data_IF_835193857169
#
_entry.id   IF_835193857169
#
_cell.length_a   1.000
_cell.length_b   1.000
_cell.length_c   1.000
_cell.angle_alpha   90.00
_cell.angle_beta   90.00
_cell.angle_gamma   90.00
#
_symmetry.space_group_name_H-M   'P 1'
#
loop_
_entity.id
_entity.type
_entity.pdbx_description
1 polymer ?
#
# COMPACT_ATOMS: atom_id res chain seq x y z
N UNK A 1 -3.63 12.86 -8.26
CA UNK A 1 -2.69 11.78 -9.02
C UNK A 1 -3.57 11.13 -9.74
N UNK A 2 -3.20 10.89 -10.67
CA UNK A 2 -4.36 10.02 -11.80
C UNK A 2 -4.12 8.83 -11.39
N UNK A 3 -5.46 7.72 -11.12
CA UNK A 3 -5.26 6.49 -11.30
C UNK A 3 -4.73 5.73 -12.93
N UNK A 4 -3.41 5.03 -12.49
CA UNK A 4 -3.49 3.92 -13.25
C UNK A 4 -4.67 3.73 -13.61
N UNK A 5 -4.57 3.66 -15.66
CA UNK A 5 -5.74 2.58 -16.16
C UNK A 5 -5.53 0.73 -15.80
N UNK A 6 -6.83 0.06 -15.98
CA UNK A 6 -6.96 -0.45 -16.04
C UNK A 6 -5.64 -1.58 -17.12
N UNK A 7 -5.55 -1.27 -18.17
CA UNK A 7 -4.78 -2.06 -18.72
C UNK A 7 -3.39 -1.81 -18.63
N UNK A 8 -2.88 -0.50 -18.13
CA UNK A 8 -1.40 -0.24 -17.42
C UNK A 8 -1.43 -1.61 -16.61
N UNK A 9 -2.22 -1.87 -15.35
CA UNK A 9 -1.94 -2.53 -14.45
C UNK A 9 -1.73 -3.79 -14.93
N UNK A 10 -2.57 -4.41 -15.72
CA UNK A 10 -2.78 -5.72 -16.40
C UNK A 10 -1.26 -5.56 -17.09
N UNK A 11 -0.89 -4.94 -18.28
CA UNK A 11 0.12 -4.94 -18.82
C UNK A 11 1.67 -5.05 -18.04
N UNK A 12 1.48 -4.59 -16.64
CA UNK A 12 2.65 -4.57 -15.60
C UNK A 12 2.98 -5.68 -14.92
N UNK A 13 1.69 -6.69 -14.71
CA UNK A 13 1.56 -7.67 -14.16
C UNK A 13 2.06 -8.56 -15.18
N UNK A 14 1.48 -8.55 -16.51
CA UNK A 14 1.64 -9.40 -17.72
C UNK A 14 3.68 -9.56 -17.73
N UNK A 15 3.84 -8.02 -17.77
CA UNK A 15 5.99 -7.89 -17.57
C UNK A 15 5.95 -8.67 -16.47
N UNK A 16 5.47 -8.32 -14.97
CA UNK A 16 6.29 -9.29 -14.31
C UNK A 16 6.24 -10.74 -14.47
N UNK A 17 5.33 -11.35 -14.83
CA UNK A 17 5.32 -12.73 -15.37
C UNK A 17 6.34 -13.16 -16.21
N UNK A 18 6.87 -12.41 -16.85
CA UNK A 18 8.27 -12.63 -17.73
C UNK A 18 9.71 -12.48 -17.24
N UNK A 19 9.44 -11.93 -16.08
CA UNK A 19 10.97 -11.44 -15.53
C UNK A 19 11.22 -12.81 -14.45
N UNK A 20 12.89 -13.13 -14.48
CA UNK A 20 13.00 -14.19 -13.73
C UNK A 20 13.23 -13.53 -12.64
N UNK A 21 13.13 -14.36 -11.38
CA UNK A 21 13.30 -13.80 -9.82
C UNK A 21 15.08 -13.95 -9.56
N UNK A 22 15.39 -12.39 -8.95
CA UNK A 22 16.56 -13.04 -8.43
C UNK A 22 16.73 -13.29 -7.00
N UNK A 23 17.41 -14.05 -6.70
CA UNK A 23 17.45 -14.41 -5.21
C UNK A 23 19.14 -14.18 -5.06
N UNK A 24 18.42 -12.84 -3.51
CA UNK A 24 19.94 -12.99 -2.56
C UNK A 24 20.71 -13.16 -1.73
N UNK A 25 21.91 -13.05 -1.45
CA UNK A 25 22.37 -14.16 0.00
C UNK A 25 20.93 -14.30 1.50
N UNK A 26 21.49 -15.04 1.84
CA UNK A 26 20.17 -14.57 3.00
C UNK A 26 20.92 -13.81 4.07
N UNK A 27 20.13 -13.23 4.95
CA UNK A 27 20.74 -12.13 5.70
C UNK A 27 21.20 -12.97 7.37
N UNK A 28 20.56 -12.17 7.99
CA UNK A 28 21.40 -12.61 9.34
C UNK A 28 20.25 -13.52 10.20
N UNK A 29 19.04 -13.40 9.77
CA UNK A 29 17.96 -13.94 9.98
C UNK A 29 17.47 -15.36 9.33
N UNK A 30 17.94 -15.52 8.56
CA UNK A 30 18.41 -16.92 7.80
C UNK A 30 17.57 -16.36 6.60
N UNK A 31 16.78 -15.53 6.41
CA UNK A 31 15.61 -14.88 5.70
C UNK A 31 16.50 -14.54 4.22
N UNK A 32 16.00 -15.34 3.15
CA UNK A 32 16.16 -14.72 1.57
C UNK A 32 15.55 -13.97 0.69
N UNK A 33 16.21 -12.74 0.42
CA UNK A 33 15.10 -11.85 -0.36
C UNK A 33 15.23 -12.39 -1.69
N UNK A 34 13.85 -12.04 -2.76
CA UNK A 34 13.62 -12.62 -4.10
C UNK A 34 12.80 -11.30 -4.60
N UNK A 35 13.45 -11.08 -5.35
CA UNK A 35 13.16 -10.05 -6.36
C UNK A 35 12.40 -10.42 -7.57
N UNK A 36 11.54 -9.83 -8.20
CA UNK A 36 11.12 -9.75 -9.08
C UNK A 36 10.89 -8.22 -9.72
N UNK A 37 12.06 -7.69 -10.57
CA UNK A 37 11.49 -6.25 -10.94
C UNK A 37 11.58 -6.13 -12.61
N UNK A 38 10.24 -5.14 -13.07
CA UNK A 38 9.87 -5.11 -14.49
C UNK A 38 9.96 -3.63 -14.70
N UNK A 39 10.81 -3.49 -16.16
CA UNK A 39 10.73 -1.90 -16.19
C UNK A 39 9.74 -1.55 -16.39
N UNK A 40 8.24 -2.26 -16.33
CA UNK A 40 7.00 -1.77 -16.54
C UNK A 40 6.35 -1.05 -15.16
N UNK A 41 7.21 -0.86 -14.07
CA UNK A 41 6.72 0.16 -12.70
C UNK A 41 5.98 -1.06 -12.04
N UNK A 42 6.77 -2.46 -12.32
CA UNK A 42 6.00 -3.68 -11.01
C UNK A 42 7.20 -4.34 -10.44
N UNK A 43 7.01 -4.01 -9.21
CA UNK A 43 8.06 -4.50 -8.33
C UNK A 43 7.58 -5.52 -7.37
N UNK A 44 7.81 -6.89 -6.95
CA UNK A 44 7.57 -7.71 -5.97
C UNK A 44 8.86 -8.28 -5.06
N UNK A 45 9.22 -7.50 -3.89
CA UNK A 45 10.03 -8.57 -3.28
C UNK A 45 9.62 -9.96 -2.06
N UNK A 46 10.00 -10.55 -2.15
CA UNK A 46 9.59 -11.37 -1.52
C UNK A 46 10.71 -12.23 -0.18
N UNK A 47 10.78 -11.90 1.28
CA UNK A 47 11.25 -12.13 1.92
C UNK A 47 10.91 -13.93 2.68
N UNK A 48 12.10 -14.99 2.44
CA UNK A 48 11.94 -16.25 2.64
C UNK A 48 12.66 -16.70 3.77
N UNK A 49 11.93 -17.52 4.78
CA UNK A 49 12.49 -18.60 5.83
C UNK A 49 13.92 -19.14 5.03
N UNK A 50 14.26 -20.15 5.48
CA UNK A 50 15.27 -20.90 4.96
C UNK A 50 14.36 -22.09 4.76
N UNK A 51 13.17 -22.61 5.14
CA UNK A 51 12.37 -23.61 4.53
C UNK A 51 11.66 -23.36 3.35
N UNK A 52 11.55 -21.97 2.93
CA UNK A 52 11.20 -21.51 1.45
C UNK A 52 10.03 -20.97 1.42
N UNK A 53 9.15 -20.66 2.79
CA UNK A 53 7.68 -20.42 2.82
C UNK A 53 8.17 -18.56 3.14
N UNK A 54 7.25 -17.72 3.17
CA UNK A 54 6.94 -15.72 2.37
C UNK A 54 7.17 -15.59 4.00
N UNK A 55 7.58 -14.83 4.83
CA UNK A 55 7.60 -14.50 5.79
C UNK A 55 6.79 -12.83 5.69
N UNK A 56 7.36 -12.03 4.54
CA UNK A 56 7.59 -10.81 4.45
C UNK A 56 6.95 -10.34 2.88
N UNK A 57 6.45 -10.11 1.94
CA UNK A 57 6.04 -9.69 0.80
C UNK A 57 5.63 -8.17 0.12
N UNK A 58 6.11 -7.34 -0.53
CA UNK A 58 6.35 -6.19 -0.49
C UNK A 58 5.74 -6.05 -2.23
N UNK A 59 5.14 -5.88 -2.46
CA UNK A 59 4.41 -5.62 -3.98
C UNK A 59 4.27 -3.81 -4.20
N UNK A 60 5.20 -3.53 -5.27
CA UNK A 60 4.81 -1.97 -6.12
C UNK A 60 4.50 -1.95 -6.97
N UNK A 61 3.01 -1.54 -7.27
CA UNK A 61 2.12 -1.83 -8.96
C UNK A 61 1.97 -0.41 -9.24
N UNK A 62 2.60 0.43 -9.99
CA UNK A 62 2.85 1.25 -9.95
C UNK A 62 2.73 2.29 -8.93
N UNK A 63 1.97 2.69 -8.81
CA UNK A 63 1.77 4.03 -7.25
C UNK A 63 1.03 3.45 -6.32
N UNK A 64 0.47 2.31 -6.26
CA UNK A 64 0.08 1.05 -5.56
C UNK A 64 0.96 0.49 -4.96
N UNK A 65 0.95 0.36 -3.46
CA UNK A 65 2.19 -0.42 -3.04
C UNK A 65 1.33 -1.50 -1.39
N UNK A 66 1.53 -2.57 -1.77
CA UNK A 66 0.72 -3.72 -0.88
C UNK A 66 2.42 -4.57 -0.54
N UNK A 67 1.78 -4.64 0.94
CA UNK A 67 2.47 -5.41 2.11
C UNK A 67 1.90 -5.94 2.92
N UNK A 68 2.06 -7.55 3.40
CA UNK A 68 2.01 -8.51 3.58
C UNK A 68 3.16 -9.04 4.52
N UNK A 69 2.89 -9.14 5.95
CA UNK A 69 3.86 -9.79 6.91
C UNK A 69 3.00 -11.13 7.15
N UNK A 70 3.68 -12.20 7.77
CA UNK A 70 3.12 -13.18 8.45
C UNK A 70 3.00 -12.79 9.54
N UNK A 71 1.72 -13.26 10.19
CA UNK A 71 0.47 -12.79 11.94
C UNK A 71 0.85 -11.01 11.67
N UNK A 72 0.88 -10.61 10.64
CA UNK A 72 0.22 -9.05 10.82
C UNK A 72 -1.01 -8.80 9.66
N UNK A 73 -0.52 -9.96 7.84
CA UNK A 73 -1.61 -9.66 7.46
C UNK A 73 -1.39 -8.46 6.64
N UNK A 74 -2.06 -8.04 5.80
CA UNK A 74 -2.35 -7.00 3.93
C UNK A 74 -2.51 -5.94 4.46
N UNK A 75 -1.12 -4.86 4.45
CA UNK A 75 -1.78 -3.44 4.53
C UNK A 75 -1.30 -3.05 2.68
N UNK A 76 -2.14 -1.39 2.47
CA UNK A 76 -2.06 -1.16 1.43
C UNK A 76 -1.29 0.25 1.56
N UNK A 77 -0.98 0.79 0.33
CA UNK A 77 -0.04 2.33 0.61
C UNK A 77 0.46 2.73 -1.19
N UNK A 78 1.12 3.59 -0.96
CA UNK A 78 1.38 4.26 -2.13
C UNK A 78 2.79 4.63 -2.26
N UNK A 79 3.08 5.03 -3.07
CA UNK A 79 4.77 5.71 -4.05
C UNK A 79 4.75 6.72 -4.12
N UNK A 80 4.95 7.38 -2.87
CA UNK A 80 4.98 9.14 -2.59
C UNK A 80 6.82 9.90 -3.75
N UNK A 81 6.13 10.10 -4.55
CA UNK A 81 7.11 10.22 -5.98
C UNK A 81 7.30 12.20 -5.84
N UNK A 82 8.14 12.36 -5.32
CA UNK A 82 8.74 13.94 -4.53
C UNK A 82 8.93 14.59 -6.15
N UNK A 83 9.43 16.04 -6.29
CA UNK A 83 9.65 16.57 -7.44
C UNK A 83 11.49 16.05 -8.01
N UNK A 84 12.07 15.44 -7.12
CA UNK A 84 13.16 14.86 -7.31
C UNK A 84 13.60 13.30 -8.11
N UNK A 85 12.27 12.69 -7.69
CA UNK A 85 11.56 11.52 -8.41
C UNK A 85 11.75 10.98 -9.91
N UNK A 86 11.33 12.71 -10.38
CA UNK A 86 11.39 12.64 -11.65
C UNK A 86 12.88 12.42 -12.74
N UNK A 87 13.91 12.46 -11.40
CA UNK A 87 15.10 13.19 -11.84
C UNK A 87 15.94 11.34 -10.75
N UNK A 88 15.44 11.36 -10.14
CA UNK A 88 16.70 9.81 -9.12
C UNK A 88 15.26 9.04 -8.83
N UNK A 89 14.79 7.72 -9.84
CA UNK A 89 13.62 7.06 -8.84
C UNK A 89 13.74 6.04 -7.58
N UNK A 90 14.85 6.09 -7.11
CA UNK A 90 15.61 5.74 -5.56
C UNK A 90 15.04 7.10 -4.46
N UNK A 91 14.39 7.95 -5.19
CA UNK A 91 14.12 9.17 -3.86
C UNK A 91 12.85 8.76 -3.85
N UNK A 92 11.47 7.68 -4.46
CA UNK A 92 10.30 7.76 -3.62
C UNK A 92 10.54 7.09 -2.80
N UNK A 93 9.42 7.43 -1.70
CA UNK A 93 9.37 7.42 -0.65
C UNK A 93 7.98 6.02 -0.20
N UNK A 94 7.84 5.12 0.07
CA UNK A 94 6.63 4.26 0.50
C UNK A 94 5.51 5.07 1.41
N UNK A 95 4.63 5.14 1.12
CA UNK A 95 3.52 5.73 2.83
C UNK A 95 2.77 4.30 2.41
N UNK A 96 2.47 4.04 4.32
CA UNK A 96 1.70 3.04 4.18
C UNK A 96 -0.29 3.59 4.75
N UNK A 97 -0.91 2.89 4.11
CA UNK A 97 -2.09 3.27 4.70
C UNK A 97 -2.23 2.95 6.25
N UNK A 98 -2.90 3.47 7.09
CA UNK A 98 -3.32 3.49 8.42
C UNK A 98 -4.37 2.32 8.86
N UNK A 99 -4.88 2.08 7.60
CA UNK A 99 -5.99 0.77 7.43
C UNK A 99 -6.18 0.06 5.88
N UNK A 100 -6.35 -0.72 5.43
CA UNK A 100 -6.12 -1.36 4.32
C UNK A 100 -7.50 -0.79 3.52
N UNK A 101 -7.04 -0.11 2.65
CA UNK A 101 -8.30 0.59 1.59
C UNK A 101 -8.82 -0.11 0.20
N UNK A 102 -10.10 -0.07 0.51
CA UNK A 102 -11.02 -1.08 -0.39
C UNK A 102 -10.55 -0.56 -1.89
N UNK A 103 -10.22 0.53 -2.68
CA UNK A 103 -10.50 1.15 -4.20
C UNK A 103 -9.03 0.39 -4.10
N UNK A 104 -7.70 0.34 -3.20
CA UNK A 104 -6.37 -0.02 -4.08
C UNK A 104 -6.42 -1.94 -3.72
N UNK A 105 -6.80 -2.27 -2.87
CA UNK A 105 -6.91 -4.23 -2.77
C UNK A 105 -8.18 -4.48 -4.13
N UNK A 106 -8.90 -3.57 -4.46
CA UNK A 106 -9.94 -4.12 -5.49
C UNK A 106 -8.79 -4.39 -6.75
N UNK A 107 -8.11 -3.20 -6.93
CA UNK A 107 -7.06 -2.51 -7.86
C UNK A 107 -5.93 -3.53 -8.08
N UNK A 108 -5.65 -3.64 -7.13
CA UNK A 108 -4.56 -4.83 -7.18
C UNK A 108 -4.87 -6.48 -7.44
N UNK A 109 -6.39 -6.62 -6.99
CA UNK A 109 -6.54 -7.91 -7.36
C UNK A 109 -7.06 -8.09 -8.39
N UNK A 110 -7.46 -7.08 -8.82
CA UNK A 110 -8.14 -7.24 -10.22
C UNK A 110 -7.01 -7.24 -11.14
N UNK A 111 -5.37 -6.65 -11.12
CA UNK A 111 -4.59 -6.77 -11.82
C UNK A 111 -3.70 -8.21 -11.97
N UNK A 112 -3.88 -8.63 -10.77
CA UNK A 112 -3.25 -9.93 -10.27
C UNK A 112 -4.02 -11.53 -10.91
N UNK A 113 -5.09 -10.80 -11.61
CA UNK A 113 -6.77 -12.25 -11.70
C UNK A 113 -5.83 -13.09 -12.56
N UNK A 114 -5.60 -11.73 -13.57
CA UNK A 114 -5.68 -12.57 -15.20
C UNK A 114 -3.97 -13.40 -15.15
N UNK A 115 -3.72 -13.27 -13.85
CA UNK A 115 -1.84 -13.95 -14.23
C UNK A 115 -1.95 -15.60 -14.00
N UNK A 116 -1.58 -16.34 -14.60
CA UNK A 116 -1.84 -17.67 -15.16
C UNK A 116 -0.49 -18.61 -15.12
N UNK A 117 0.52 -17.95 -14.62
CA UNK A 117 1.83 -18.13 -14.90
C UNK A 117 2.34 -18.62 -13.20
N UNK A 118 3.82 -19.93 -13.14
CA UNK A 118 3.65 -20.79 -12.16
C UNK A 118 4.31 -20.16 -11.12
N UNK A 119 5.14 -18.60 -10.78
CA UNK A 119 5.93 -18.13 -10.04
C UNK A 119 5.04 -17.96 -8.82
N UNK A 120 5.67 -18.90 -7.82
CA UNK A 120 4.81 -18.96 -6.04
C UNK A 120 4.82 -17.99 -5.53
N UNK A 121 5.65 -16.86 -6.13
CA UNK A 121 5.49 -15.49 -5.30
C UNK A 121 4.73 -14.61 -5.93
N UNK A 122 4.36 -14.94 -7.48
CA UNK A 122 3.26 -14.05 -7.59
C UNK A 122 2.10 -14.59 -7.39
N UNK A 123 2.34 -15.90 -7.46
CA UNK A 123 0.90 -16.66 -7.04
C UNK A 123 0.47 -16.41 -5.94
N UNK A 124 2.04 -16.66 -5.11
CA UNK A 124 1.17 -16.35 -3.35
C UNK A 124 0.72 -14.43 -3.11
N UNK A 125 1.10 -13.40 -3.39
CA UNK A 125 -0.07 -12.08 -3.65
C UNK A 125 -1.12 -12.18 -4.01
N UNK A 126 -0.95 -12.60 -5.52
CA UNK A 126 -2.38 -12.92 -6.23
C UNK A 126 -3.66 -13.81 -5.23
N UNK A 127 -2.84 -14.65 -4.34
CA UNK A 127 -4.06 -15.20 -3.34
C UNK A 127 -3.93 -14.09 -2.35
N UNK A 128 -2.97 -13.58 -1.39
CA UNK A 128 -3.20 -12.59 -0.94
C UNK A 128 -4.24 -11.54 -0.85
N UNK A 129 -4.46 -11.19 -2.19
CA UNK A 129 -4.89 -9.81 -2.20
C UNK A 129 -6.72 -10.18 -2.42
N UNK A 130 -6.68 -11.36 -3.40
CA UNK A 130 -8.13 -12.32 -3.49
C UNK A 130 -8.42 -12.84 -2.48
N UNK A 131 -7.81 -12.88 -1.26
CA UNK A 131 -8.73 -13.61 -0.18
C UNK A 131 -8.76 -12.49 1.14
N UNK A 132 -7.98 -10.89 0.50
CA UNK A 132 -8.30 -10.01 1.52
C UNK A 132 -9.54 -9.26 0.78
N UNK A 133 -9.89 -9.69 -0.73
CA UNK A 133 -10.82 -9.10 -0.88
C UNK A 133 -12.05 -9.26 -0.54
N UNK A 134 -12.07 -10.64 -0.57
CA UNK A 134 -13.01 -11.56 -0.24
C UNK A 134 -13.31 -11.15 1.22
N UNK A 135 -12.45 -10.80 2.06
CA UNK A 135 -12.14 -10.15 3.87
C UNK A 135 -13.25 -8.88 3.85
N UNK A 136 -12.91 -8.10 2.84
CA UNK A 136 -13.90 -7.05 3.03
C UNK A 136 -15.09 -7.18 2.67
N UNK A 137 -15.82 -7.90 1.40
CA UNK A 137 -16.88 -8.44 1.06
C UNK A 137 -17.78 -8.78 1.95
N UNK A 138 -17.19 -9.64 2.91
CA UNK A 138 -17.80 -10.99 4.36
C UNK A 138 -18.32 -9.44 5.14
N UNK A 139 -17.36 -8.43 5.41
CA UNK A 139 -17.55 -7.45 6.33
C UNK A 139 -18.90 -6.39 6.00
N UNK A 140 -18.84 -6.22 4.65
CA UNK A 140 -20.20 -5.79 4.29
C UNK A 140 -19.33 -4.40 3.49
N UNK A 141 -18.19 -4.03 3.55
CA UNK A 141 -17.36 -2.81 3.24
C UNK A 141 -17.72 -2.66 1.70
N UNK A 142 -18.45 -2.01 0.60
CA UNK A 142 -18.44 -1.94 -0.70
C UNK A 142 -17.14 -2.25 -1.23
N UNK A 143 -16.71 -3.18 -2.09
CA UNK A 143 -15.79 -2.78 -2.61
C UNK A 143 -16.02 -2.26 -4.19
N UNK A 144 -16.67 -1.59 -4.33
CA UNK A 144 -16.86 -0.87 -5.59
C UNK A 144 -16.63 0.69 -5.27
N UNK A 145 -16.00 1.32 -6.11
CA UNK A 145 -15.33 2.96 -5.99
C UNK A 145 -16.89 2.94 -6.26
N UNK A 146 -17.73 3.89 -5.73
CA UNK A 146 -18.45 4.64 -5.75
C UNK A 146 -18.13 5.92 -6.78
N UNK A 147 -18.37 5.64 -8.21
CA UNK A 147 -18.37 6.94 -9.14
C UNK A 147 -18.92 7.98 -8.57
N UNK A 148 -18.06 9.22 -8.17
CA UNK A 148 -19.25 10.35 -8.25
C UNK A 148 -20.29 10.64 -8.99
N UNK A 149 -21.67 10.42 -9.33
CA UNK A 149 -23.01 10.64 -9.94
C UNK A 149 -22.42 11.88 -10.70
N UNK A 150 -22.14 11.88 -11.65
CA UNK A 150 -21.78 13.20 -12.14
C UNK A 150 -23.42 14.20 -12.66
N UNK A 151 -23.93 14.94 -11.73
CA UNK A 151 -25.26 15.61 -11.95
C UNK A 151 -25.91 15.62 -13.45
N UNK A 152 -26.46 14.68 -13.53
CA UNK A 152 -27.23 14.53 -14.69
C UNK A 152 -28.53 16.11 -14.52
N UNK A 153 -28.52 16.65 -15.40
CA UNK A 153 -29.24 18.04 -15.68
C UNK A 153 -30.62 17.18 -15.57
N UNK A 154 -31.61 18.22 -14.46
CA UNK A 154 -33.07 18.66 -14.55
C UNK A 154 -33.92 17.99 -15.55
N UNK A 155 -34.79 17.52 -14.65
CA UNK A 155 -36.61 17.56 -15.11
C UNK A 155 -36.83 18.01 -13.51
N UNK A 156 -37.14 18.77 -13.41
CA UNK A 156 -38.47 19.29 -12.75
C UNK A 156 -39.54 19.21 -12.46
N UNK A 157 -39.97 18.00 -11.06
CA UNK A 157 -41.40 18.03 -10.98
C UNK A 157 -41.64 17.96 -9.55
N UNK A 158 -42.16 18.94 -8.80
CA UNK A 158 -43.02 19.14 -7.57
C UNK A 158 -42.31 18.32 -6.05
N UNK A 159 -42.24 19.43 -5.50
CA UNK A 159 -42.36 18.83 -3.79
C UNK A 159 -44.12 18.99 -3.55
N UNK A 160 -44.22 18.24 -2.05
CA UNK A 160 -44.88 19.04 -1.02
C UNK A 160 -43.90 18.51 -0.05
N UNK A 161 -43.61 19.43 0.71
CA UNK A 161 -43.91 19.99 2.49
C UNK A 161 -43.87 18.72 3.90
N UNK A 162 -42.84 19.05 4.31
CA UNK A 162 -43.18 19.49 5.78
C UNK A 162 -43.20 18.16 6.69
N UNK A 163 -41.78 18.05 7.24
CA UNK A 163 -41.91 18.32 8.99
C UNK A 163 -40.66 18.54 9.43
N UNK A 164 -39.83 19.15 10.63
CA UNK A 164 -38.79 19.37 11.28
C UNK A 164 -38.67 18.60 12.34
N UNK A 165 -36.94 18.62 12.75
CA UNK A 165 -36.35 18.46 13.71
C UNK A 165 -35.51 17.61 13.80
N UNK A 166 -34.64 18.66 14.74
CA UNK A 166 -33.28 17.29 14.99
C UNK A 166 -31.91 18.02 14.85
N UNK A 167 -31.82 19.43 15.04
CA UNK A 167 -30.34 19.89 15.17
C UNK A 167 -29.70 19.04 16.21
N UNK A 168 -28.66 18.35 15.73
CA UNK A 168 -26.95 17.88 16.31
C UNK A 168 -26.07 18.93 16.64
N UNK A 169 -25.97 19.51 17.89
CA UNK A 169 -24.71 20.60 18.18
C UNK A 169 -23.08 19.48 17.49
N UNK A 170 -22.93 20.52 16.89
CA UNK A 170 -21.32 19.90 16.19
C UNK A 170 -20.54 19.84 17.16
N UNK A 171 -19.69 19.16 17.45
CA UNK A 171 -18.76 19.16 18.47
C UNK A 171 -17.24 18.84 17.44
N UNK A 172 -15.92 20.10 17.71
CA UNK A 172 -14.70 19.58 17.03
C UNK A 172 -14.14 18.70 18.07
N UNK A 173 -13.67 17.56 16.75
CA UNK A 173 -12.42 16.54 17.07
C UNK A 173 -11.34 17.16 18.47
N UNK A 174 -10.96 16.20 19.45
CA UNK A 174 -10.72 16.56 20.57
C UNK A 174 -9.12 16.91 20.03
N UNK A 175 -8.60 17.79 20.35
CA UNK A 175 -7.21 18.37 20.27
C UNK A 175 -5.74 16.96 20.63
N UNK A 176 -4.89 17.24 19.63
CA UNK A 176 -3.86 16.52 19.93
C UNK A 176 -3.14 16.19 21.37
N UNK A 177 -2.94 14.84 21.51
CA UNK A 177 -2.64 15.01 22.76
C UNK A 177 -0.96 15.57 22.65
N UNK A 178 -0.49 16.33 24.25
CA UNK A 178 0.80 17.15 24.62
C UNK A 178 1.65 16.39 24.69
N UNK A 179 1.42 14.55 24.38
CA UNK A 179 2.21 13.73 24.84
C UNK A 179 3.36 13.34 23.19
N UNK A 180 2.49 13.72 22.20
CA UNK A 180 3.56 13.72 21.20
C UNK A 180 4.84 14.14 21.12
N UNK A 181 4.62 15.69 21.74
CA UNK A 181 5.93 16.34 21.54
C UNK A 181 6.68 15.95 22.19
N UNK A 182 6.49 15.47 23.43
CA UNK A 182 7.55 15.23 24.11
C UNK A 182 8.28 13.60 23.59
N UNK A 183 7.88 13.09 23.02
CA UNK A 183 8.26 12.07 22.18
C UNK A 183 8.95 12.23 21.39
N UNK A 184 8.65 12.98 20.69
CA UNK A 184 9.91 13.50 19.26
C UNK A 184 10.80 13.90 20.23
N UNK A 185 10.60 14.89 20.98
CA UNK A 185 12.29 15.52 21.23
C UNK A 185 12.85 14.45 22.26
N UNK A 186 12.48 13.73 22.68
CA UNK A 186 13.37 11.94 23.04
C UNK A 186 14.45 11.42 22.61
N UNK A 187 13.32 11.11 21.12
CA UNK A 187 13.71 10.91 19.24
C UNK A 187 15.26 11.62 19.39
N UNK A 188 14.86 12.94 19.67
CA UNK A 188 15.89 13.63 19.02
C UNK A 188 17.25 14.14 19.55
N UNK A 189 17.34 14.02 20.55
CA UNK A 189 18.30 14.09 22.00
C UNK A 189 18.93 12.41 21.89
N UNK A 190 18.04 11.35 21.23
CA UNK A 190 19.30 10.39 22.10
C UNK A 190 19.77 10.07 20.41
N UNK A 191 19.39 10.54 19.27
CA UNK A 191 20.02 10.10 18.12
C UNK A 191 21.18 11.24 18.06
N UNK A 192 21.22 13.03 18.81
CA UNK A 192 22.37 13.45 18.99
C UNK A 192 23.34 12.78 19.60
N UNK A 193 23.27 11.85 20.91
CA UNK A 193 24.32 11.44 21.72
C UNK A 193 24.75 10.68 20.71
N UNK A 194 24.38 9.52 20.06
CA UNK A 194 24.86 8.85 19.16
C UNK A 194 25.23 8.92 18.39
N UNK A 195 24.93 10.36 17.82
CA UNK A 195 25.61 11.13 16.55
C UNK A 195 26.76 11.52 17.13
N UNK A 196 27.28 12.32 18.14
CA UNK A 196 28.44 12.61 19.34
C UNK A 196 29.23 11.37 19.19
N UNK A 197 28.82 10.35 20.30
CA UNK A 197 29.53 9.25 20.74
C UNK A 197 30.16 8.68 19.17
N UNK A 198 29.56 8.36 17.98
CA UNK A 198 30.09 7.63 16.91
C UNK A 198 31.11 8.66 16.30
N UNK A 199 31.50 9.73 16.15
CA UNK A 199 31.82 11.05 15.68
C UNK A 199 33.12 11.12 16.77
N UNK A 200 33.39 11.01 17.86
CA UNK A 200 34.19 10.88 19.06
C UNK A 200 35.08 9.71 18.53
N UNK A 201 34.47 8.42 18.23
CA UNK A 201 35.20 7.43 18.33
C UNK A 201 35.58 7.45 16.66
N UNK A 202 35.45 8.10 16.00
CA UNK A 202 36.40 8.27 14.73
C UNK A 202 37.22 9.30 14.44
N UNK A 203 37.66 10.24 15.50
CA UNK A 203 38.33 10.77 15.79
C UNK A 203 39.66 10.17 16.50
#
# INVERSE_FOLDING_TARGET
>A
MDNPSPEKLKAAVQALAHVRAVEGPPGDNGQRPVWHMSTQGVELLSLVDPEGRVQRQEMTLLDDHYVWSSGEGLLTGWVERGGGAKVNPAAATIRTDPQLLPFRLVRGARALAGYEGEDRYILHMKRVLALAREGLELRGEPAVPVRPLEPEEATVTAAPKVLPGLLRPWTPPPSSSKHEGLMMLGVLILGLFVGIGLFLWLL
#
